data_IF_944366738587
#
_entry.id   IF_944366738587
#
_cell.length_a   1.000
_cell.length_b   1.000
_cell.length_c   1.000
_cell.angle_alpha   90.00
_cell.angle_beta   90.00
_cell.angle_gamma   90.00
#
_symmetry.space_group_name_H-M   'P 1'
#
loop_
_entity.id
_entity.type
_entity.pdbx_description
1 polymer ?
#
# COMPACT_ATOMS: atom_id res chain seq x y z
N UNK A 1 3.28 15.11 33.66
CA UNK A 1 3.82 13.56 33.26
C UNK A 1 2.72 12.78 32.04
N UNK A 2 1.29 13.21 32.42
CA UNK A 2 0.68 12.33 31.13
C UNK A 2 1.22 12.95 29.95
N UNK A 3 1.55 14.31 29.68
CA UNK A 3 1.67 14.45 27.72
C UNK A 3 3.15 13.56 27.81
N UNK A 4 3.59 13.90 28.69
CA UNK A 4 5.27 13.38 28.12
C UNK A 4 5.06 11.52 28.02
N UNK A 5 4.45 10.76 28.42
CA UNK A 5 3.89 9.28 28.58
C UNK A 5 3.20 9.66 27.14
N UNK A 6 2.16 10.67 27.20
CA UNK A 6 1.48 10.42 25.54
C UNK A 6 2.61 10.68 24.34
N UNK A 7 3.55 11.79 24.64
CA UNK A 7 4.61 11.73 23.06
C UNK A 7 5.06 10.94 23.20
N UNK A 8 6.01 10.19 24.09
CA UNK A 8 6.65 8.78 23.77
C UNK A 8 5.50 7.68 23.30
N UNK A 9 4.31 7.21 23.69
CA UNK A 9 3.60 6.29 22.94
C UNK A 9 3.04 6.90 21.42
N UNK A 10 3.02 8.26 21.24
CA UNK A 10 2.79 9.03 19.86
C UNK A 10 4.18 8.34 19.08
N UNK A 11 5.19 8.70 19.69
CA UNK A 11 6.27 8.42 18.82
C UNK A 11 6.76 7.00 18.33
N UNK A 12 6.45 6.31 19.87
CA UNK A 12 6.80 4.76 19.71
C UNK A 12 5.82 4.32 18.93
N UNK A 13 4.50 4.38 19.08
CA UNK A 13 3.36 4.59 17.37
C UNK A 13 3.94 4.98 15.80
N UNK A 14 4.41 5.88 15.88
CA UNK A 14 4.75 6.27 14.69
C UNK A 14 6.59 5.52 14.31
N UNK A 15 7.32 5.15 15.33
CA UNK A 15 8.46 4.61 15.23
C UNK A 15 8.06 3.21 14.69
N UNK A 16 7.02 2.71 15.04
CA UNK A 16 6.27 1.08 14.74
C UNK A 16 5.97 1.00 13.17
N UNK A 17 5.88 2.26 12.89
CA UNK A 17 4.65 2.65 10.95
C UNK A 17 5.75 2.85 10.80
N UNK A 18 7.14 3.57 10.81
CA UNK A 18 8.23 3.09 9.96
C UNK A 18 9.12 2.46 9.97
N UNK A 19 9.07 1.63 11.24
CA UNK A 19 9.87 0.40 10.99
C UNK A 19 9.52 -0.72 10.11
N UNK A 20 7.60 -0.97 10.47
CA UNK A 20 7.24 -1.72 9.33
C UNK A 20 7.47 -1.59 8.25
N UNK A 21 7.35 -0.23 7.88
CA UNK A 21 7.59 0.24 6.16
C UNK A 21 8.94 -0.19 5.72
N UNK A 22 9.80 0.23 6.81
CA UNK A 22 11.37 -0.16 6.17
C UNK A 22 11.48 -2.22 6.11
N UNK A 23 10.94 -2.69 6.78
CA UNK A 23 10.90 -3.60 7.28
C UNK A 23 10.18 -4.69 5.60
N UNK A 24 9.11 -4.08 5.45
CA UNK A 24 8.20 -4.21 4.18
C UNK A 24 9.08 -4.11 3.01
N UNK A 25 9.39 -3.29 2.45
CA UNK A 25 10.80 -2.73 2.00
C UNK A 25 11.85 -3.40 1.54
N UNK A 26 12.58 -3.51 2.69
CA UNK A 26 13.91 -4.65 2.89
C UNK A 26 13.32 -5.93 2.26
N UNK A 27 12.58 -6.86 2.68
CA UNK A 27 12.14 -7.80 2.23
C UNK A 27 11.60 -8.12 0.85
N UNK A 28 11.12 -7.43 0.26
CA UNK A 28 10.98 -7.14 -1.20
C UNK A 28 11.99 -7.14 -1.79
N UNK A 29 12.80 -5.88 -1.68
CA UNK A 29 14.18 -5.80 -2.39
C UNK A 29 14.93 -7.15 -1.97
N UNK A 30 14.81 -7.89 -1.19
CA UNK A 30 15.92 -8.46 -0.72
C UNK A 30 15.52 -9.88 -1.73
N UNK A 31 14.29 -10.31 -1.97
CA UNK A 31 14.46 -11.36 -2.50
C UNK A 31 14.07 -10.78 -4.15
N UNK A 32 13.81 -9.72 -4.73
CA UNK A 32 13.29 -9.18 -6.32
C UNK A 32 14.76 -8.23 -6.61
N UNK A 33 15.21 -7.80 -5.37
CA UNK A 33 17.11 -7.09 -5.92
C UNK A 33 16.53 -5.69 -7.24
N UNK A 34 14.98 -5.35 -7.18
CA UNK A 34 14.65 -4.29 -8.03
C UNK A 34 13.52 -3.06 -7.28
N UNK A 35 14.16 -2.06 -7.40
CA UNK A 35 13.52 -0.84 -6.70
C UNK A 35 11.88 -1.31 -7.27
N UNK A 36 11.14 -1.31 -5.94
CA UNK A 36 9.52 -1.48 -6.25
C UNK A 36 8.64 0.27 -6.37
N UNK A 37 8.90 0.86 -7.26
CA UNK A 37 8.08 2.24 -6.56
C UNK A 37 5.99 2.40 -6.43
N UNK A 38 5.88 1.08 -6.57
CA UNK A 38 4.33 0.97 -6.49
C UNK A 38 4.04 0.41 -4.67
N UNK A 39 5.20 0.13 -4.02
CA UNK A 39 4.69 0.30 -2.55
C UNK A 39 4.21 0.64 -2.08
N UNK A 40 4.20 2.17 -2.31
CA UNK A 40 4.09 3.49 -1.49
C UNK A 40 2.15 3.36 -1.87
N UNK A 41 1.92 3.14 -3.23
CA UNK A 41 0.50 2.66 -3.89
C UNK A 41 -0.25 1.98 -3.50
N UNK A 42 0.05 0.53 -3.06
CA UNK A 42 -0.17 -0.71 -2.73
C UNK A 42 -0.50 -0.25 -1.02
N UNK A 43 0.52 0.68 -0.24
CA UNK A 43 0.06 0.84 0.97
C UNK A 43 -1.46 2.01 1.31
N UNK A 44 -1.43 2.53 -0.33
CA UNK A 44 -2.47 3.86 -0.30
C UNK A 44 -3.41 2.98 -0.39
N UNK A 45 -4.02 1.84 -1.34
CA UNK A 45 -4.81 1.36 -1.41
C UNK A 45 -5.54 0.79 -0.79
N UNK A 46 -4.38 0.14 0.25
CA UNK A 46 -5.00 -0.83 1.47
C UNK A 46 -5.27 0.48 2.81
N UNK A 47 -4.82 1.37 2.61
CA UNK A 47 -5.93 2.50 4.01
C UNK A 47 -7.35 2.78 3.10
N UNK A 48 -7.22 2.76 2.25
CA UNK A 48 -8.76 3.03 1.02
C UNK A 48 -9.45 1.86 1.15
N UNK A 49 -9.12 0.94 1.23
CA UNK A 49 -9.90 -0.19 1.65
C UNK A 49 -10.83 -0.42 3.21
N UNK A 50 -9.70 -0.23 4.11
CA UNK A 50 -9.75 -0.17 5.38
C UNK A 50 -11.24 1.09 5.46
N UNK A 51 -10.72 2.48 5.21
CA UNK A 51 -11.62 3.63 5.06
C UNK A 51 -13.25 3.32 4.44
N UNK A 52 -13.57 2.54 3.53
CA UNK A 52 -14.82 2.47 2.51
C UNK A 52 -14.98 1.22 3.85
N UNK A 53 -14.26 0.28 3.91
CA UNK A 53 -15.31 -0.88 4.68
C UNK A 53 -15.65 -0.59 5.90
N UNK A 54 -14.81 0.51 6.52
CA UNK A 54 -15.71 1.27 8.34
C UNK A 54 -16.88 1.94 7.90
N UNK A 55 -16.88 3.16 6.60
CA UNK A 55 -17.46 4.21 6.57
C UNK A 55 -18.96 3.34 5.75
N UNK A 56 -19.32 2.80 4.81
CA UNK A 56 -19.64 2.28 3.93
C UNK A 56 -20.37 1.03 4.83
N UNK A 57 -20.17 0.26 5.23
CA UNK A 57 -20.25 -1.26 5.92
C UNK A 57 -20.64 -1.20 7.15
N UNK A 58 -19.35 -0.40 7.95
CA UNK A 58 -19.57 -0.74 9.24
C UNK A 58 -19.55 -1.94 9.79
N UNK A 59 -18.16 -2.37 9.59
CA UNK A 59 -17.37 -3.56 9.37
C UNK A 59 -17.14 -3.30 10.95
N UNK A 60 -16.85 -4.31 11.81
CA UNK A 60 -15.91 -4.42 12.59
C UNK A 60 -14.55 -4.41 12.49
N UNK A 61 -13.75 -3.68 13.69
CA UNK A 61 -12.21 -3.39 13.31
C UNK A 61 -11.78 -4.62 12.66
N UNK A 62 -11.76 -5.56 13.49
CA UNK A 62 -10.88 -6.97 13.20
C UNK A 62 -11.80 -7.32 11.60
N UNK A 63 -12.51 -7.26 10.71
CA UNK A 63 -12.97 -7.59 9.61
C UNK A 63 -12.48 -6.42 8.47
N UNK A 64 -12.55 -4.80 9.55
CA UNK A 64 -11.90 -3.91 8.39
C UNK A 64 -9.77 -4.05 8.22
N UNK A 65 -9.22 -4.87 9.27
CA UNK A 65 -8.03 -5.18 9.30
C UNK A 65 -7.92 -6.20 8.30
N UNK A 66 -8.41 -7.73 7.94
CA UNK A 66 -8.66 -8.15 7.49
C UNK A 66 -9.08 -7.98 6.03
N UNK A 67 -10.02 -7.83 5.52
CA UNK A 67 -10.43 -6.79 4.27
C UNK A 67 -9.08 -6.05 3.63
N UNK A 68 -8.94 -5.47 4.44
CA UNK A 68 -7.13 -4.47 4.07
C UNK A 68 -5.76 -5.33 3.37
N UNK A 69 -6.06 -5.82 4.38
CA UNK A 69 -4.57 -7.43 4.57
C UNK A 69 -5.07 -8.05 3.07
N UNK A 70 -6.13 -8.65 2.73
CA UNK A 70 -6.33 -9.40 1.65
C UNK A 70 -7.00 -8.53 1.06
N UNK A 71 -6.91 -7.10 0.26
CA UNK A 71 -7.10 -6.23 -0.84
C UNK A 71 -6.06 -6.11 -1.02
N UNK A 72 -4.67 -5.78 -0.53
CA UNK A 72 -3.18 -5.58 -0.22
C UNK A 72 -3.06 -6.45 -1.03
N UNK A 73 -3.26 -8.08 -0.88
CA UNK A 73 -2.39 -9.26 -0.73
C UNK A 73 -3.17 -9.52 -2.89
N UNK A 74 -4.17 -9.19 -2.89
CA UNK A 74 -4.37 -10.06 -3.62
C UNK A 74 -4.19 -8.67 -4.91
N UNK A 75 -4.08 -7.40 -5.00
CA UNK A 75 -2.96 -6.32 -5.43
C UNK A 75 -1.74 -6.51 -5.64
N UNK A 76 -1.15 -7.20 -4.77
CA UNK A 76 0.29 -7.31 -4.87
C UNK A 76 0.86 -8.56 -5.72
N UNK A 77 -0.42 -9.24 -5.70
CA UNK A 77 -0.09 -10.51 -6.67
C UNK A 77 -0.52 -10.47 -7.95
N UNK A 78 -1.33 -9.62 -8.04
CA UNK A 78 -1.63 -9.47 -9.07
C UNK A 78 -0.54 -8.06 -10.39
N UNK A 79 -0.36 -7.38 -9.52
CA UNK A 79 0.69 -6.52 -9.66
C UNK A 79 2.46 -7.32 -10.05
N UNK A 80 2.92 -8.53 -9.47
CA UNK A 80 3.77 -9.37 -9.47
C UNK A 80 3.43 -10.28 -10.48
N UNK A 81 2.14 -10.73 -10.84
CA UNK A 81 2.03 -11.37 -12.14
C UNK A 81 1.96 -10.86 -13.34
N UNK A 82 1.35 -9.73 -13.67
CA UNK A 82 0.92 -8.95 -14.60
C UNK A 82 2.46 -7.64 -14.95
N UNK A 83 3.13 -7.39 -13.84
CA UNK A 83 4.05 -6.58 -14.59
C UNK A 83 5.37 -6.61 -14.20
N UNK A 84 5.70 -7.35 -13.14
CA UNK A 84 7.02 -8.33 -12.69
C UNK A 84 7.44 -9.32 -13.55
N UNK A 85 6.67 -10.45 -13.24
CA UNK A 85 6.50 -11.57 -13.88
C UNK A 85 7.30 -11.92 -15.40
N UNK A 86 6.39 -11.26 -16.02
CA UNK A 86 6.95 -11.32 -17.57
C UNK A 86 8.25 -10.72 -17.78
N UNK A 87 8.91 -9.87 -16.71
CA UNK A 87 9.87 -9.09 -16.90
C UNK A 87 11.38 -9.64 -16.44
N UNK A 88 10.97 -10.77 -15.63
CA UNK A 88 12.13 -11.50 -15.02
C UNK A 88 13.34 -11.80 -15.86
N UNK A 89 12.96 -11.90 -17.30
CA UNK A 89 14.60 -12.40 -18.17
C UNK A 89 14.58 -10.53 -18.49
N UNK A 90 13.88 -9.49 -18.65
CA UNK A 90 14.70 -8.41 -19.33
C UNK A 90 15.72 -7.80 -18.35
N UNK A 91 16.33 -6.71 -18.85
CA UNK A 91 16.84 -6.01 -18.38
C UNK A 91 16.51 -5.17 -17.29
N UNK A 92 17.30 -4.72 -16.05
CA UNK A 92 16.78 -3.97 -14.91
C UNK A 92 15.68 -2.79 -15.05
N UNK A 93 16.75 -2.30 -15.85
CA UNK A 93 15.85 -0.06 -16.45
C UNK A 93 14.46 -0.97 -17.13
N UNK A 94 14.19 -2.01 -17.73
CA UNK A 94 12.51 -2.09 -18.14
C UNK A 94 11.63 -2.38 -17.07
N UNK A 95 12.15 -3.56 -15.87
CA UNK A 95 11.16 -3.51 -14.69
C UNK A 95 11.09 -2.04 -13.76
N UNK A 96 12.10 -1.27 -14.08
CA UNK A 96 11.81 0.26 -12.99
C UNK A 96 10.78 0.97 -14.18
N UNK A 97 11.30 0.64 -15.03
CA UNK A 97 10.09 1.67 -16.53
C UNK A 97 8.75 1.33 -15.93
N UNK A 98 8.96 -0.50 -15.79
CA UNK A 98 7.30 -0.73 -15.35
C UNK A 98 6.94 -0.62 -14.41
N UNK A 99 7.89 -0.74 -12.84
CA UNK A 99 7.39 -0.03 -11.66
C UNK A 99 6.71 1.12 -11.80
N UNK A 100 7.19 2.29 -12.31
CA UNK A 100 6.95 3.50 -12.81
C UNK A 100 5.59 3.47 -12.75
N UNK A 101 5.31 2.64 -14.10
CA UNK A 101 3.75 2.79 -14.64
C UNK A 101 2.92 2.26 -13.64
N UNK A 102 3.17 1.34 -13.12
CA UNK A 102 2.14 0.73 -12.35
C UNK A 102 2.12 1.55 -11.14
N UNK A 103 2.83 2.73 -10.68
CA UNK A 103 2.42 3.37 -9.70
C UNK A 103 1.75 4.41 -10.11
N UNK A 104 2.13 4.96 -11.33
CA UNK A 104 0.74 6.03 -12.01
C UNK A 104 -0.14 5.46 -12.40
N UNK A 105 -0.62 4.41 -12.82
CA UNK A 105 -1.23 3.25 -13.38
C UNK A 105 -2.58 3.44 -11.98
N UNK A 106 -2.17 3.04 -10.25
CA UNK A 106 -2.20 2.73 -9.71
C UNK A 106 -2.76 4.09 -8.78
N UNK A 107 -2.30 5.27 -8.76
CA UNK A 107 -2.32 6.55 -8.51
C UNK A 107 -3.26 7.26 -9.46
N UNK A 108 -3.60 6.98 -10.43
CA UNK A 108 -4.16 7.86 -11.81
C UNK A 108 -5.74 7.24 -11.84
N UNK A 109 -5.41 5.44 -11.52
CA UNK A 109 -6.92 5.08 -11.37
C UNK A 109 -7.79 5.55 -10.22
N UNK A 110 -6.66 5.33 -9.07
CA UNK A 110 -7.44 5.61 -7.74
C UNK A 110 -8.05 7.09 -7.66
N UNK A 111 -7.67 8.03 -8.43
CA UNK A 111 -7.80 9.50 -9.04
C UNK A 111 -8.93 9.91 -9.34
N UNK A 112 -9.53 8.65 -9.79
CA UNK A 112 -10.85 8.62 -10.99
C UNK A 112 -12.01 8.88 -10.10
N UNK A 113 -12.99 9.99 -10.30
CA UNK A 113 -13.71 10.57 -9.72
C UNK A 113 -14.76 8.94 -9.15
N UNK A 114 -14.44 7.94 -9.74
CA UNK A 114 -15.71 7.06 -9.47
C UNK A 114 -15.40 6.02 -8.33
N UNK A 115 -13.79 6.05 -8.42
CA UNK A 115 -12.66 4.95 -7.50
C UNK A 115 -12.66 5.66 -6.16
N UNK A 116 -12.40 6.87 -6.13
CA UNK A 116 -11.52 7.85 -4.44
C UNK A 116 -11.63 9.15 -4.92
N UNK A 117 -12.62 9.64 -5.69
CA UNK A 117 -12.65 11.09 -6.03
C UNK A 117 -14.00 11.31 -4.92
N UNK A 118 -13.51 13.25 -4.95
CA UNK A 118 -14.36 13.93 -3.81
C UNK A 118 -15.61 14.06 -3.58
N UNK A 119 -16.67 12.93 -3.90
CA UNK A 119 -17.85 12.81 -3.10
C UNK A 119 -17.86 11.96 -2.28
N UNK A 120 -17.14 11.24 -1.58
CA UNK A 120 -16.77 10.38 -0.69
C UNK A 120 -17.61 10.75 0.78
N UNK A 121 -17.54 12.09 0.65
CA UNK A 121 -18.14 12.72 2.35
C UNK A 121 -19.58 13.50 1.60
N UNK A 122 -19.79 13.18 0.86
CA UNK A 122 -21.39 13.61 0.22
C UNK A 122 -22.87 12.91 0.64
#
# INVERSE_FOLDING_TARGET
MEYFVQQVINGLQLGFVYALIALGYTMVYGIVRLINFAHGDVFMIGAFIGLYTIERFQWPLAAVFVSAVVGCTVLAVLIEQLAYRPLRHAPKIASLITAIGVSLFLEYFTSLRQVFGPHFYS
#
